data_IF_190481286268
#
_entry.id   IF_190481286268
#
_cell.length_a   1.000
_cell.length_b   1.000
_cell.length_c   1.000
_cell.angle_alpha   90.00
_cell.angle_beta   90.00
_cell.angle_gamma   90.00
#
_symmetry.space_group_name_H-M   'P 1'
#
loop_
_entity.id
_entity.type
_entity.pdbx_description
1 polymer ?
#
# COMPACT_ATOMS: atom_id res chain seq x y z
N UNK A 1 24.97 29.23 -19.18
CA UNK A 1 24.03 28.21 -20.17
C UNK A 1 24.70 27.77 -21.76
N UNK A 2 24.94 27.18 -21.56
CA UNK A 2 25.72 26.59 -22.79
C UNK A 2 24.74 27.21 -24.30
N UNK A 3 24.86 27.32 -25.62
CA UNK A 3 24.45 27.38 -26.80
C UNK A 3 25.03 25.86 -27.87
N UNK A 4 23.88 25.34 -28.73
CA UNK A 4 24.40 24.66 -29.87
C UNK A 4 25.53 24.94 -30.46
N UNK A 5 26.29 24.40 -30.67
CA UNK A 5 27.23 24.25 -31.73
C UNK A 5 26.18 24.86 -33.08
N UNK A 6 26.99 25.96 -33.96
CA UNK A 6 26.39 26.07 -35.64
C UNK A 6 24.67 26.70 -34.81
N UNK A 7 23.80 27.60 -34.34
CA UNK A 7 22.89 27.69 -33.21
C UNK A 7 21.71 27.96 -34.90
N UNK A 8 20.59 27.24 -35.12
CA UNK A 8 20.18 27.74 -36.16
C UNK A 8 18.65 28.72 -35.89
N UNK A 9 18.96 29.89 -35.33
CA UNK A 9 17.93 30.37 -34.85
C UNK A 9 16.82 31.30 -35.95
N UNK A 10 17.20 30.87 -37.49
CA UNK A 10 15.95 30.65 -38.28
C UNK A 10 15.03 29.82 -38.05
N UNK A 11 15.07 28.75 -37.57
CA UNK A 11 14.54 27.65 -37.27
C UNK A 11 13.36 28.35 -35.76
N UNK A 12 13.89 29.10 -35.28
CA UNK A 12 12.96 29.36 -33.91
C UNK A 12 12.04 30.19 -34.28
N UNK A 13 10.74 29.82 -33.70
CA UNK A 13 9.54 30.35 -33.73
C UNK A 13 8.74 30.61 -32.49
N UNK A 14 8.44 31.77 -31.97
CA UNK A 14 8.05 32.54 -30.74
C UNK A 14 6.51 32.81 -31.14
N UNK A 15 5.26 32.39 -30.70
CA UNK A 15 4.33 32.77 -31.00
C UNK A 15 3.95 32.96 -29.36
N UNK A 16 3.78 34.54 -29.02
CA UNK A 16 3.30 35.47 -27.45
C UNK A 16 1.83 35.62 -27.62
N UNK A 17 1.06 34.96 -27.08
CA UNK A 17 -0.46 35.70 -26.96
C UNK A 17 -0.86 36.80 -26.24
N UNK A 18 0.28 36.97 -24.97
CA UNK A 18 0.03 38.14 -24.05
C UNK A 18 2.00 37.92 -23.16
N UNK A 19 1.86 39.11 -22.95
CA UNK A 19 3.17 38.99 -21.56
C UNK A 19 3.18 37.83 -20.74
N UNK A 20 1.63 36.87 -20.90
CA UNK A 20 1.53 35.82 -19.94
C UNK A 20 1.50 34.62 -20.21
N UNK A 21 1.82 34.27 -21.71
CA UNK A 21 1.55 33.06 -22.60
C UNK A 21 2.49 33.11 -23.34
N UNK A 22 3.16 32.22 -23.78
CA UNK A 22 4.44 32.30 -24.94
C UNK A 22 4.25 30.84 -25.23
N UNK A 23 4.13 30.38 -26.48
CA UNK A 23 4.85 29.11 -27.31
C UNK A 23 6.12 29.24 -28.03
N UNK A 24 7.33 28.62 -27.61
CA UNK A 24 8.61 28.75 -27.84
C UNK A 24 9.20 27.47 -29.02
N UNK A 25 9.31 27.45 -30.13
CA UNK A 25 9.53 26.05 -30.72
C UNK A 25 11.06 26.61 -31.46
N UNK A 26 11.78 25.21 -31.30
CA UNK A 26 12.90 25.09 -32.02
C UNK A 26 14.12 25.95 -30.88
N UNK A 27 14.21 26.24 -30.14
CA UNK A 27 15.08 27.28 -29.73
C UNK A 27 16.68 26.75 -29.28
N UNK A 28 17.57 27.41 -29.66
CA UNK A 28 18.42 26.65 -29.85
C UNK A 28 19.80 26.56 -28.66
N UNK A 29 18.90 27.43 -27.48
CA UNK A 29 19.89 27.07 -26.01
C UNK A 29 19.32 26.02 -25.56
N UNK A 30 20.83 25.53 -25.35
CA UNK A 30 20.79 24.19 -25.07
C UNK A 30 20.34 23.73 -23.00
N UNK A 31 19.45 23.05 -22.73
CA UNK A 31 19.41 22.87 -21.26
C UNK A 31 19.91 21.44 -21.06
N UNK A 32 20.13 20.69 -19.78
CA UNK A 32 20.60 19.90 -19.71
C UNK A 32 20.92 18.24 -20.22
N UNK A 33 19.56 18.56 -20.92
CA UNK A 33 18.57 17.51 -22.00
C UNK A 33 19.08 17.69 -23.26
N UNK A 34 19.31 18.70 -23.71
CA UNK A 34 19.57 19.62 -24.97
C UNK A 34 18.79 20.83 -25.07
N UNK A 35 18.29 21.17 -26.24
CA UNK A 35 17.65 22.10 -26.65
C UNK A 35 15.93 21.75 -26.47
N UNK A 36 15.05 22.32 -26.42
CA UNK A 36 13.79 22.13 -26.11
C UNK A 36 13.08 22.37 -27.68
N UNK A 37 12.61 21.19 -27.75
CA UNK A 37 11.50 20.98 -29.80
C UNK A 37 10.41 21.97 -29.60
N UNK A 38 9.95 22.07 -28.17
CA UNK A 38 9.00 23.14 -27.60
C UNK A 38 8.51 23.30 -26.36
N UNK A 39 8.04 24.40 -26.19
CA UNK A 39 7.87 24.83 -24.61
C UNK A 39 6.85 25.97 -25.05
N UNK A 40 5.76 25.09 -24.26
CA UNK A 40 4.26 26.61 -24.36
C UNK A 40 4.76 26.78 -22.42
N UNK A 41 4.81 28.09 -21.89
CA UNK A 41 5.05 28.78 -20.72
C UNK A 41 3.48 29.42 -20.65
N UNK A 42 3.17 29.11 -19.43
CA UNK A 42 1.85 30.47 -19.20
C UNK A 42 2.72 31.39 -17.49
N UNK A 43 2.26 32.22 -17.37
CA UNK A 43 2.52 32.55 -15.52
C UNK A 43 1.36 33.48 -15.48
N UNK A 44 0.48 33.45 -13.75
CA UNK A 44 -0.46 33.84 -13.08
C UNK A 44 0.12 35.52 -13.12
N UNK A 45 -0.94 36.14 -12.67
CA UNK A 45 -0.61 37.26 -11.84
C UNK A 45 0.16 37.21 -10.73
N UNK A 46 0.37 36.15 -10.27
CA UNK A 46 0.64 36.18 -8.59
C UNK A 46 1.95 35.37 -9.33
N UNK A 47 2.71 35.19 -10.17
CA UNK A 47 3.82 34.75 -11.04
C UNK A 47 3.70 33.21 -11.02
N UNK A 48 3.11 32.40 -10.52
CA UNK A 48 2.83 31.15 -10.95
C UNK A 48 3.16 30.75 -12.04
N UNK A 49 4.25 29.49 -11.83
CA UNK A 49 3.95 29.01 -13.59
C UNK A 49 3.74 27.90 -14.06
N UNK A 50 3.26 27.35 -15.06
CA UNK A 50 3.27 26.40 -15.85
C UNK A 50 3.42 25.99 -16.76
N UNK A 51 4.61 25.43 -17.61
CA UNK A 51 5.63 24.47 -18.31
C UNK A 51 5.06 23.39 -18.61
N UNK A 52 5.12 23.31 -19.66
CA UNK A 52 4.86 22.20 -20.41
C UNK A 52 6.18 22.10 -22.20
N UNK A 53 6.85 20.99 -21.65
CA UNK A 53 7.99 21.25 -22.88
C UNK A 53 8.35 19.60 -23.07
N UNK A 54 9.13 19.63 -24.72
CA UNK A 54 9.63 18.55 -25.02
C UNK A 54 10.71 18.65 -25.48
N UNK A 55 11.88 17.71 -24.86
CA UNK A 55 13.53 18.27 -25.42
C UNK A 55 13.87 17.37 -27.08
N UNK A 56 14.96 17.65 -27.16
CA UNK A 56 15.69 16.78 -28.29
C UNK A 56 15.98 15.28 -27.67
N UNK A 57 16.32 15.72 -26.26
CA UNK A 57 16.44 14.28 -25.22
C UNK A 57 15.00 13.16 -25.47
N UNK A 58 14.48 13.71 -25.75
CA UNK A 58 12.69 12.60 -25.50
C UNK A 58 12.14 12.67 -24.58
N UNK A 59 12.42 13.66 -23.92
CA UNK A 59 12.08 14.23 -22.42
C UNK A 59 10.49 14.96 -22.60
N UNK A 60 9.72 14.59 -22.24
CA UNK A 60 8.40 14.99 -21.55
C UNK A 60 8.03 16.02 -20.29
N UNK A 61 7.54 17.08 -20.40
CA UNK A 61 7.77 17.48 -18.79
C UNK A 61 6.28 18.22 -18.49
N UNK A 62 5.89 18.13 -17.42
CA UNK A 62 4.34 18.73 -17.44
C UNK A 62 5.35 19.83 -15.93
N UNK A 63 5.49 20.62 -15.67
CA UNK A 63 5.64 21.88 -14.20
C UNK A 63 5.44 22.55 -14.01
N UNK A 64 4.33 22.42 -12.67
CA UNK A 64 3.28 23.46 -12.16
C UNK A 64 4.12 23.89 -10.94
N UNK A 65 3.90 24.99 -10.85
CA UNK A 65 4.16 25.33 -9.36
C UNK A 65 3.29 25.36 -8.10
N UNK A 66 1.67 25.50 -8.33
CA UNK A 66 1.04 25.04 -7.52
C UNK A 66 0.12 23.75 -7.69
N UNK A 67 -1.05 23.53 -7.71
CA UNK A 67 -1.47 21.96 -8.13
C UNK A 67 -1.96 22.01 -9.80
N UNK A 68 -2.03 20.34 -9.83
CA UNK A 68 -2.49 19.88 -10.84
C UNK A 68 -3.48 18.73 -10.82
N UNK A 69 -4.09 19.25 -11.60
CA UNK A 69 -5.74 18.29 -11.48
C UNK A 69 -5.85 17.71 -12.47
N UNK A 70 -6.07 16.23 -12.76
CA UNK A 70 -6.59 15.43 -13.87
C UNK A 70 -8.07 15.09 -13.38
N UNK A 71 -9.12 15.78 -14.21
CA UNK A 71 -10.64 14.96 -14.39
C UNK A 71 -10.69 14.81 -15.91
N UNK A 72 -11.17 13.91 -15.98
CA UNK A 72 -11.90 13.10 -16.90
C UNK A 72 -13.00 12.29 -17.02
N UNK A 73 -13.76 12.21 -17.70
CA UNK A 73 -15.21 11.07 -17.73
C UNK A 73 -16.43 11.74 -17.52
N UNK A 74 -16.20 13.30 -17.62
CA UNK A 74 -17.92 13.41 -17.16
C UNK A 74 -19.05 13.48 -18.09
N UNK A 75 -18.70 12.77 -19.44
CA UNK A 75 -19.80 12.45 -20.16
C UNK A 75 -19.63 11.03 -21.11
N UNK A 76 -18.76 10.41 -20.39
CA UNK A 76 -18.33 8.86 -20.76
C UNK A 76 -19.30 8.40 -20.16
N UNK A 77 -19.18 6.74 -20.70
CA UNK A 77 -20.49 6.06 -20.30
C UNK A 77 -19.81 5.30 -19.55
N UNK A 78 -20.96 4.83 -18.48
CA UNK A 78 -20.57 4.39 -17.22
C UNK A 78 -20.07 3.11 -17.22
N UNK A 79 -18.73 2.78 -16.51
CA UNK A 79 -17.82 1.93 -16.45
C UNK A 79 -16.73 1.83 -17.34
N UNK A 80 -17.01 2.53 -18.29
CA UNK A 80 -15.98 3.17 -19.46
C UNK A 80 -14.54 3.45 -18.32
N UNK A 81 -13.11 2.96 -19.30
CA UNK A 81 -12.15 3.85 -18.70
C UNK A 81 -11.80 4.83 -18.86
N UNK A 82 -11.44 6.06 -17.85
CA UNK A 82 -11.24 7.41 -18.58
C UNK A 82 -9.48 7.59 -18.52
N UNK A 83 -8.74 7.23 -17.49
CA UNK A 83 -7.57 7.65 -17.49
C UNK A 83 -7.05 6.75 -17.57
N UNK A 84 -5.71 6.26 -18.08
CA UNK A 84 -4.80 5.19 -18.07
C UNK A 84 -3.59 5.81 -17.89
N UNK A 85 -2.97 5.28 -16.88
CA UNK A 85 -1.20 5.33 -17.08
C UNK A 85 -0.50 4.05 -16.99
N UNK A 86 0.43 4.07 -17.99
CA UNK A 86 0.89 2.62 -18.27
C UNK A 86 2.45 2.94 -18.43
N UNK A 87 2.91 2.22 -17.96
CA UNK A 87 4.80 2.06 -18.64
C UNK A 87 4.84 1.12 -19.45
N UNK A 88 5.31 0.63 -20.46
CA UNK A 88 5.55 -0.33 -21.78
C UNK A 88 6.49 -1.00 -21.40
N UNK A 89 7.83 -0.32 -21.38
CA UNK A 89 8.98 -0.93 -21.45
C UNK A 89 10.03 -0.46 -19.84
N UNK A 90 9.05 -0.24 -18.76
CA UNK A 90 9.91 0.77 -18.17
C UNK A 90 8.88 1.42 -16.77
N UNK A 91 9.31 2.07 -15.90
CA UNK A 91 8.77 2.07 -14.75
C UNK A 91 7.58 2.92 -14.27
N UNK A 92 6.86 2.96 -13.67
CA UNK A 92 5.70 4.10 -13.49
C UNK A 92 6.05 4.21 -11.53
N UNK A 93 6.76 5.75 -11.82
CA UNK A 93 6.65 5.70 -9.99
C UNK A 93 6.11 7.22 -9.66
N UNK A 94 5.38 6.69 -8.49
CA UNK A 94 4.96 7.95 -7.74
C UNK A 94 5.42 8.15 -6.42
N UNK A 95 6.42 9.42 -6.45
CA UNK A 95 6.12 9.73 -5.37
C UNK A 95 5.62 10.97 -4.33
N UNK A 96 5.40 11.08 -3.06
CA UNK A 96 5.03 12.08 -2.43
C UNK A 96 5.89 12.14 -1.28
N UNK A 97 6.83 13.81 -1.29
CA UNK A 97 7.66 13.84 -0.77
C UNK A 97 7.60 14.50 0.51
N UNK A 98 8.46 14.38 1.52
CA UNK A 98 8.33 14.83 3.19
C UNK A 98 6.60 14.46 3.58
N UNK A 99 5.78 15.60 4.02
CA UNK A 99 4.68 14.91 4.28
C UNK A 99 3.59 14.76 3.55
N UNK A 100 3.94 14.86 1.99
CA UNK A 100 3.06 14.01 1.39
C UNK A 100 2.22 12.91 1.57
N UNK A 101 1.59 12.45 0.88
CA UNK A 101 0.85 10.87 0.99
C UNK A 101 -0.17 10.10 -0.57
N UNK A 102 0.31 9.35 -0.83
CA UNK A 102 -0.47 8.67 -1.93
C UNK A 102 -1.82 8.23 -1.06
N UNK A 103 -2.98 8.73 -1.88
CA UNK A 103 -4.51 8.39 -0.93
C UNK A 103 -5.05 7.80 -2.56
N UNK A 104 -5.34 6.67 -2.02
CA UNK A 104 -6.44 5.85 -3.40
C UNK A 104 -7.57 5.48 -2.77
N UNK A 105 -8.74 6.11 -3.18
CA UNK A 105 -10.30 6.38 -2.95
C UNK A 105 -10.67 5.62 -3.70
N UNK A 106 -11.53 4.35 -3.63
CA UNK A 106 -12.75 4.19 -4.77
C UNK A 106 -13.66 2.71 -3.42
N UNK A 107 -15.00 2.95 -4.56
CA UNK A 107 -15.74 1.84 -4.07
C UNK A 107 -15.21 0.08 -4.36
N UNK A 108 -14.38 0.27 -4.92
CA UNK A 108 -13.36 -0.90 -4.97
C UNK A 108 -11.87 -0.50 -5.71
N UNK A 109 -11.05 -1.20 -5.02
CA UNK A 109 -9.82 -1.22 -5.71
C UNK A 109 -8.72 -2.53 -5.78
N UNK A 110 -8.36 -3.04 -6.96
CA UNK A 110 -7.55 -4.05 -7.12
C UNK A 110 -6.11 -3.97 -7.29
N UNK A 111 -5.26 -4.96 -6.26
CA UNK A 111 -3.80 -4.56 -6.63
C UNK A 111 -3.70 -6.08 -6.98
N UNK A 112 -3.23 -6.15 -8.43
CA UNK A 112 -2.93 -7.31 -8.93
C UNK A 112 -1.37 -7.21 -9.59
N UNK A 113 -0.36 -8.47 -9.40
CA UNK A 113 0.57 -8.59 -10.28
C UNK A 113 0.79 -10.13 -10.58
N UNK A 114 1.53 -10.31 -11.78
CA UNK A 114 1.52 -11.42 -12.26
C UNK A 114 3.01 -12.16 -11.30
N UNK A 115 3.84 -11.60 -10.77
CA UNK A 115 4.74 -12.33 -10.02
C UNK A 115 4.55 -12.03 -8.86
N UNK A 116 4.94 -10.63 -8.30
CA UNK A 116 4.97 -10.29 -6.34
C UNK A 116 4.37 -9.20 -6.55
N UNK A 117 3.70 -8.90 -5.06
CA UNK A 117 3.18 -7.79 -4.39
C UNK A 117 4.09 -7.43 -2.92
N UNK A 118 5.05 -6.41 -3.09
CA UNK A 118 5.52 -6.21 -1.93
C UNK A 118 5.20 -5.02 -1.34
N UNK A 119 5.01 -4.90 0.04
CA UNK A 119 4.48 -3.91 0.82
C UNK A 119 5.51 -3.44 1.90
N UNK A 120 6.16 -2.60 2.12
CA UNK A 120 7.27 -1.97 3.05
C UNK A 120 7.17 -0.67 3.57
N UNK A 121 7.37 -0.75 4.82
CA UNK A 121 7.21 0.49 5.37
C UNK A 121 8.43 0.41 6.76
N UNK A 122 8.29 1.80 6.72
CA UNK A 122 9.86 1.96 7.47
C UNK A 122 9.83 2.35 9.47
N UNK A 123 7.65 1.95 9.57
CA UNK A 123 7.46 2.36 10.87
C UNK A 123 6.69 1.12 11.10
N UNK A 124 5.39 0.92 10.24
CA UNK A 124 3.67 0.04 10.56
C UNK A 124 3.60 0.01 8.95
N UNK A 125 3.15 -0.89 8.64
CA UNK A 125 1.73 -1.60 7.99
C UNK A 125 0.28 -1.49 8.75
N UNK A 126 -0.71 -1.22 8.83
CA UNK A 126 -2.41 -0.91 9.37
C UNK A 126 -3.03 -1.93 8.25
N UNK A 127 -3.53 -3.19 8.07
CA UNK A 127 -4.51 -3.64 7.45
C UNK A 127 -5.98 -3.88 8.43
N UNK A 128 -6.86 -3.60 7.91
CA UNK A 128 -7.87 -3.38 8.62
C UNK A 128 -9.04 -3.53 7.71
N UNK A 129 -9.69 -4.50 7.85
CA UNK A 129 -11.06 -4.77 7.42
C UNK A 129 -12.21 -4.93 8.26
N UNK A 130 -13.80 -4.17 7.99
CA UNK A 130 -14.48 -4.43 8.95
C UNK A 130 -14.89 -5.75 8.90
N UNK A 131 -15.50 -6.64 8.08
CA UNK A 131 -15.27 -7.96 8.24
C UNK A 131 -14.49 -8.93 8.11
N UNK A 132 -13.17 -9.00 7.31
CA UNK A 132 -12.86 -9.99 6.89
C UNK A 132 -11.52 -9.69 6.50
N UNK A 133 -9.93 -9.73 7.09
CA UNK A 133 -9.24 -10.11 6.23
C UNK A 133 -8.16 -11.34 6.01
N UNK A 134 -8.11 -12.22 4.28
CA UNK A 134 -8.20 -13.30 3.99
C UNK A 134 -6.70 -13.11 3.71
N UNK A 135 -5.72 -13.93 4.32
CA UNK A 135 -4.45 -14.26 3.64
C UNK A 135 -4.48 -16.08 3.25
N UNK A 136 -4.68 -15.87 2.01
CA UNK A 136 -4.44 -17.35 1.28
C UNK A 136 -3.34 -17.76 0.39
N UNK A 137 -2.71 -18.83 0.99
CA UNK A 137 -1.45 -19.43 0.04
C UNK A 137 -0.75 -20.60 0.56
N UNK A 138 -0.09 -21.06 -0.14
CA UNK A 138 0.32 -22.80 0.01
C UNK A 138 1.13 -22.11 1.36
N UNK A 139 1.46 -21.44 1.96
CA UNK A 139 2.49 -21.13 3.01
C UNK A 139 1.85 -19.49 3.23
N UNK A 140 1.69 -19.53 4.61
CA UNK A 140 1.43 -18.00 4.77
C UNK A 140 2.86 -17.98 6.48
N UNK A 141 3.45 -17.22 6.38
CA UNK A 141 4.45 -17.00 7.01
C UNK A 141 4.61 -15.93 8.34
N UNK A 142 4.53 -15.38 9.22
CA UNK A 142 4.79 -14.21 9.88
C UNK A 142 5.62 -14.98 11.15
N UNK A 143 6.51 -13.67 11.11
CA UNK A 143 8.09 -13.87 12.04
C UNK A 143 8.04 -12.62 12.86
N UNK A 144 7.81 -12.21 14.41
CA UNK A 144 8.25 -11.18 15.13
C UNK A 144 8.50 -12.01 16.41
N UNK A 145 8.52 -10.76 17.17
CA UNK A 145 9.21 -11.14 18.52
C UNK A 145 8.35 -11.14 19.42
N UNK A 146 7.25 -10.72 18.92
CA UNK A 146 5.91 -10.68 20.36
C UNK A 146 4.87 -10.22 19.42
N UNK A 147 3.69 -10.84 20.04
CA UNK A 147 2.59 -10.80 19.29
C UNK A 147 1.74 -11.77 19.33
N UNK A 148 0.44 -11.54 19.06
CA UNK A 148 -0.89 -12.97 19.56
C UNK A 148 -0.75 -13.88 18.41
N UNK A 149 -0.39 -13.23 17.24
CA UNK A 149 -0.02 -14.33 16.23
C UNK A 149 0.98 -15.07 16.53
N UNK A 150 2.21 -14.54 16.68
CA UNK A 150 3.56 -15.28 17.24
C UNK A 150 3.06 -16.17 17.86
N UNK A 151 2.55 -15.75 19.68
CA UNK A 151 2.36 -16.81 20.76
C UNK A 151 1.49 -17.53 20.20
N UNK A 152 0.17 -17.42 19.65
CA UNK A 152 -0.64 -18.76 19.35
C UNK A 152 0.15 -20.01 18.28
N UNK A 153 1.46 -19.07 17.35
CA UNK A 153 1.85 -19.71 16.53
C UNK A 153 3.16 -20.91 17.26
N UNK A 154 3.92 -19.94 18.15
CA UNK A 154 5.06 -20.50 19.14
C UNK A 154 4.93 -21.06 20.31
N UNK A 155 3.47 -20.60 21.04
CA UNK A 155 3.77 -20.87 22.71
C UNK A 155 4.55 -19.00 23.09
N UNK A 156 3.83 -19.14 23.89
CA UNK A 156 3.93 -17.66 24.78
C UNK A 156 5.95 -18.22 25.28
N UNK A 157 6.44 -16.64 25.81
CA UNK A 157 7.69 -16.87 26.02
C UNK A 157 7.76 -18.77 27.42
N UNK A 158 6.90 -18.34 28.31
CA UNK A 158 6.90 -19.04 29.27
C UNK A 158 6.57 -20.49 28.81
N UNK A 159 6.25 -20.99 27.54
CA UNK A 159 5.68 -21.83 27.69
C UNK A 159 7.35 -22.68 26.76
N UNK A 160 7.45 -21.74 26.02
CA UNK A 160 8.52 -22.18 25.56
C UNK A 160 10.36 -22.45 26.71
N UNK A 161 10.27 -21.60 27.48
CA UNK A 161 11.50 -22.04 28.52
C UNK A 161 11.16 -23.09 28.96
N UNK A 162 9.92 -24.04 29.35
CA UNK A 162 9.79 -24.62 30.02
C UNK A 162 9.22 -26.25 29.01
N UNK A 163 9.25 -26.36 27.81
CA UNK A 163 9.38 -27.34 27.12
C UNK A 163 10.27 -28.28 27.23
N UNK A 164 11.61 -27.74 27.52
CA UNK A 164 13.19 -28.35 27.85
C UNK A 164 13.23 -29.23 29.12
N UNK A 165 12.29 -29.03 30.29
CA UNK A 165 12.63 -29.11 31.44
C UNK A 165 11.84 -31.15 31.40
N UNK A 166 12.64 -31.45 31.09
CA UNK A 166 12.68 -33.23 31.63
C UNK A 166 12.67 -33.56 33.15
N UNK A 167 11.21 -33.88 33.09
CA UNK A 167 11.08 -34.08 34.81
C UNK A 167 10.13 -32.61 35.54
N UNK A 168 8.99 -32.73 35.29
CA UNK A 168 8.07 -32.28 35.54
C UNK A 168 8.50 -30.85 35.79
N UNK A 169 8.70 -29.63 34.89
CA UNK A 169 8.46 -28.37 35.77
C UNK A 169 7.08 -28.02 36.39
N UNK A 170 7.57 -27.77 37.57
CA UNK A 170 6.30 -26.98 38.59
C UNK A 170 5.87 -26.07 37.78
N UNK A 171 4.47 -26.61 37.95
CA UNK A 171 3.44 -25.23 36.93
C UNK A 171 2.73 -25.93 35.48
N UNK A 172 2.74 -26.97 35.13
CA UNK A 172 2.01 -27.56 34.29
C UNK A 172 0.66 -27.78 34.51
N UNK A 173 0.34 -28.16 35.91
CA UNK A 173 -0.85 -28.65 36.68
C UNK A 173 -1.48 -27.30 37.20
N UNK A 174 -0.75 -26.60 37.49
CA UNK A 174 -1.30 -24.54 37.74
C UNK A 174 -2.40 -24.52 36.82
N UNK A 175 -1.99 -24.47 35.51
CA UNK A 175 -2.39 -23.97 34.20
C UNK A 175 -3.22 -25.03 33.55
N UNK A 176 -3.30 -26.16 33.14
CA UNK A 176 -4.30 -27.03 32.44
C UNK A 176 -5.26 -27.65 33.73
N UNK A 177 -5.27 -26.87 35.11
CA UNK A 177 -5.93 -27.58 36.48
C UNK A 177 -7.09 -26.42 36.27
N UNK A 178 -7.08 -24.82 36.17
CA UNK A 178 -8.14 -24.53 36.36
C UNK A 178 -9.34 -24.68 36.63
N UNK A 179 -9.79 -25.75 36.33
CA UNK A 179 -11.21 -26.76 36.25
C UNK A 179 -11.88 -27.35 37.39
N UNK A 180 -9.86 -27.88 38.21
CA UNK A 180 -10.27 -28.61 39.25
C UNK A 180 -9.84 -28.29 40.76
N UNK A 181 -9.05 -26.89 40.83
CA UNK A 181 -9.07 -25.76 41.62
C UNK A 181 -10.39 -25.06 41.95
N UNK A 182 -11.41 -25.01 41.14
CA UNK A 182 -12.72 -24.23 41.32
C UNK A 182 -13.79 -25.39 41.78
N UNK A 183 -13.27 -26.91 41.55
CA UNK A 183 -14.33 -28.37 42.07
C UNK A 183 -13.85 -27.74 43.59
N UNK A 184 -12.38 -28.24 43.58
CA UNK A 184 -12.21 -28.28 45.31
C UNK A 184 -12.33 -27.35 45.71
N UNK A 185 -12.17 -26.05 45.79
CA UNK A 185 -12.98 -24.84 46.92
C UNK A 185 -14.20 -24.56 47.07
N UNK A 186 -15.26 -25.10 46.35
CA UNK A 186 -16.97 -25.12 46.55
C UNK A 186 -17.77 -23.89 46.21
N UNK A 187 -16.38 -22.75 45.34
CA UNK A 187 -16.71 -21.52 44.66
C UNK A 187 -17.14 -21.42 43.41
N UNK A 188 -18.45 -20.92 43.34
CA UNK A 188 -18.71 -20.55 42.23
C UNK A 188 -17.56 -19.92 40.72
N UNK A 189 -17.41 -20.56 40.05
CA UNK A 189 -15.85 -20.14 38.94
C UNK A 189 -16.55 -18.63 38.43
N UNK A 190 -15.71 -17.79 39.21
CA UNK A 190 -15.73 -16.20 38.77
C UNK A 190 -14.80 -16.20 37.35
N UNK A 191 -15.94 -15.65 36.60
CA UNK A 191 -15.36 -15.22 35.24
C UNK A 191 -14.28 -14.06 35.24
N UNK A 192 -13.16 -14.40 34.55
CA UNK A 192 -12.47 -13.07 34.33
C UNK A 192 -11.02 -13.67 34.98
N UNK A 193 -9.68 -14.22 34.65
CA UNK A 193 -9.36 -13.16 33.70
C UNK A 193 -8.81 -14.06 31.87
N UNK A 194 -9.08 -14.54 30.82
CA UNK A 194 -8.40 -14.46 29.59
C UNK A 194 -9.98 -15.71 29.13
N UNK A 195 -10.03 -15.04 27.93
CA UNK A 195 -10.76 -15.23 26.95
C UNK A 195 -12.16 -16.67 27.16
N UNK A 196 -13.03 -15.91 26.27
CA UNK A 196 -14.54 -17.35 27.14
C UNK A 196 -14.71 -17.86 25.62
N UNK A 197 -13.37 -17.88 24.56
CA UNK A 197 -13.60 -18.49 23.07
C UNK A 197 -13.51 -20.27 23.40
N UNK A 198 -12.75 -20.75 24.40
CA UNK A 198 -12.28 -22.16 24.37
C UNK A 198 -13.48 -22.60 25.41
N UNK A 199 -14.36 -22.83 24.77
CA UNK A 199 -15.60 -23.97 25.52
C UNK A 199 -16.05 -24.74 24.29
N UNK A 200 -15.80 -25.92 24.61
CA UNK A 200 -17.32 -27.01 23.72
C UNK A 200 -17.30 -26.93 22.22
N UNK A 201 -16.20 -27.68 21.75
CA UNK A 201 -16.61 -28.44 20.81
C UNK A 201 -17.08 -30.05 21.23
N UNK A 202 -18.47 -29.99 21.44
CA UNK A 202 -19.05 -30.91 22.03
C UNK A 202 -18.61 -32.42 20.89
N UNK A 203 -18.45 -33.21 21.66
CA UNK A 203 -18.37 -34.52 21.62
C UNK A 203 -19.91 -34.99 21.13
N UNK A 204 -20.21 -34.67 20.18
CA UNK A 204 -21.67 -35.15 20.21
C UNK A 204 -21.52 -36.26 18.77
N UNK A 205 -20.58 -37.06 18.58
CA UNK A 205 -20.84 -38.20 17.59
C UNK A 205 -20.74 -39.38 18.28
N UNK A 206 -22.05 -39.69 19.32
CA UNK A 206 -21.92 -41.10 19.72
C UNK A 206 -23.38 -40.91 19.44
N UNK A 207 -23.36 -42.37 18.88
CA UNK A 207 -24.43 -44.05 18.15
C UNK A 207 -25.37 -43.41 17.26
N UNK A 208 -25.00 -43.58 16.16
CA UNK A 208 -26.29 -44.04 15.42
C UNK A 208 -26.76 -45.68 15.41
N UNK A 209 -27.81 -45.79 16.23
CA UNK A 209 -27.91 -47.46 16.40
C UNK A 209 -28.99 -47.64 15.11
N UNK A 210 -28.61 -48.65 14.36
CA UNK A 210 -29.66 -49.04 13.59
C UNK A 210 -30.62 -49.74 14.05
N UNK A 211 -31.36 -50.24 13.34
CA UNK A 211 -33.27 -51.06 13.47
C UNK A 211 -34.70 -50.69 14.02
N UNK A 212 -35.64 -50.56 13.21
CA UNK A 212 -36.79 -50.70 13.58
C UNK A 212 -37.96 -49.13 13.90
N UNK A 213 -38.44 -48.88 12.61
CA UNK A 213 -39.19 -49.19 11.74
C UNK A 213 -39.29 -48.97 10.29
#
# INVERSE_FOLDING_TARGET
MGTRPNENWEARTIDSRSPKFRIDVANPEMGAEGADVYKIYAVTDNKDVNLCALSEGGKYKIHNDKSLEIVAGMTNTEGAVDIVIAGMKGDVVITAMRDGQVKIKGANIVLQADEDIDLIAGRNINVNGKAKVMLKGNKVQADGLIGNLVEQTSGSFVMRVFTGVAGGAVGLDYLAGGEQLVKALGKPAIAGIGNPSLGLAANVLGKFSTSKF
#
